data_IF_925748431657
#
_entry.id   IF_925748431657
#
_cell.length_a   1.000
_cell.length_b   1.000
_cell.length_c   1.000
_cell.angle_alpha   90.00
_cell.angle_beta   90.00
_cell.angle_gamma   90.00
#
_symmetry.space_group_name_H-M   'P 1'
#
loop_
_entity.id
_entity.type
_entity.pdbx_description
1 polymer ?
#
# COMPACT_ATOMS: atom_id res chain seq x y z
N UNK A 1 2.54 8.30 9.26
CA UNK A 1 4.49 8.69 8.17
C UNK A 1 4.50 10.01 8.49
N UNK A 2 5.75 10.32 8.53
CA UNK A 2 6.58 11.37 8.47
C UNK A 2 6.59 11.95 6.71
N UNK A 3 7.15 13.07 6.72
CA UNK A 3 7.60 13.46 5.58
C UNK A 3 8.51 13.15 4.37
N UNK A 4 9.27 12.27 5.37
CA UNK A 4 10.28 11.91 4.06
C UNK A 4 9.91 10.33 3.67
N UNK A 5 8.68 9.86 3.99
CA UNK A 5 8.20 8.50 3.45
C UNK A 5 7.40 9.32 2.49
N UNK A 6 6.34 10.03 2.89
CA UNK A 6 5.84 10.44 1.27
C UNK A 6 6.90 11.15 0.75
N UNK A 7 7.89 11.61 0.52
CA UNK A 7 8.68 12.13 -0.56
C UNK A 7 9.59 11.04 -1.10
N UNK A 8 9.76 9.90 -1.14
CA UNK A 8 10.25 8.95 -1.24
C UNK A 8 8.62 8.03 -2.35
N UNK A 9 8.26 7.76 -1.87
CA UNK A 9 6.74 7.95 -2.69
C UNK A 9 6.39 8.29 -3.89
N UNK A 10 6.79 10.05 -3.26
CA UNK A 10 6.87 10.66 -4.85
C UNK A 10 7.97 10.57 -6.20
N UNK A 11 8.93 10.07 -5.51
CA UNK A 11 10.08 9.70 -6.26
C UNK A 11 10.26 8.14 -6.72
N UNK A 12 9.33 7.57 -6.26
CA UNK A 12 8.51 6.29 -7.03
C UNK A 12 7.93 6.80 -8.01
N UNK A 13 6.99 7.29 -7.54
CA UNK A 13 5.17 7.43 -8.77
C UNK A 13 6.38 8.12 -10.06
N UNK A 14 7.17 8.98 -9.48
CA UNK A 14 7.44 9.78 -10.84
C UNK A 14 8.19 8.42 -11.56
N UNK A 15 9.12 7.75 -10.78
CA UNK A 15 9.59 6.42 -11.83
C UNK A 15 9.19 5.92 -12.23
N UNK A 16 7.85 5.30 -11.79
CA UNK A 16 6.59 4.48 -12.73
C UNK A 16 6.31 5.43 -13.59
N UNK A 17 6.22 6.37 -13.85
CA UNK A 17 5.42 6.71 -14.70
C UNK A 17 6.12 7.42 -16.09
N UNK A 18 7.19 7.30 -15.37
CA UNK A 18 7.94 8.38 -16.83
C UNK A 18 8.00 8.11 -17.58
N UNK A 19 8.38 6.37 -18.41
CA UNK A 19 8.61 5.98 -19.46
C UNK A 19 6.85 5.31 -20.14
N UNK A 20 5.93 5.47 -19.17
CA UNK A 20 4.38 4.70 -19.39
C UNK A 20 3.83 5.41 -20.83
N UNK A 21 3.25 4.74 -21.71
CA UNK A 21 2.94 4.93 -22.74
C UNK A 21 0.96 4.97 -22.73
N UNK A 22 0.54 4.48 -21.28
CA UNK A 22 -0.32 4.81 -21.12
C UNK A 22 -1.35 5.73 -20.44
N UNK A 23 -2.76 6.29 -21.10
CA UNK A 23 -3.21 7.69 -20.20
C UNK A 23 -3.34 7.80 -19.14
N UNK A 24 -2.92 8.66 -18.51
CA UNK A 24 -3.01 8.88 -16.99
C UNK A 24 -4.05 8.68 -16.37
N UNK A 25 -5.33 8.70 -16.87
CA UNK A 25 -6.63 7.75 -15.83
C UNK A 25 -6.56 6.71 -16.07
N UNK A 26 -5.76 5.77 -16.95
CA UNK A 26 -5.72 4.40 -17.20
C UNK A 26 -4.35 3.74 -15.96
N UNK A 27 -3.44 4.75 -15.97
CA UNK A 27 -2.49 4.66 -14.91
C UNK A 27 -2.68 4.76 -13.72
N UNK A 28 -3.50 5.75 -13.32
CA UNK A 28 -4.34 5.93 -11.88
C UNK A 28 -5.48 4.41 -11.86
N UNK A 29 -5.89 4.31 -12.43
CA UNK A 29 -6.88 2.96 -12.32
C UNK A 29 -6.47 1.77 -11.68
N UNK A 30 -5.22 1.35 -12.87
CA UNK A 30 -4.08 0.39 -12.37
C UNK A 30 -3.65 0.19 -11.21
N UNK A 31 -2.99 1.62 -11.26
CA UNK A 31 -2.23 1.54 -9.55
C UNK A 31 -3.45 1.76 -8.24
N UNK A 32 -4.23 2.24 -8.27
CA UNK A 32 -5.46 1.67 -7.50
C UNK A 32 -5.57 -0.10 -7.63
N UNK A 33 -5.96 -0.86 -8.43
CA UNK A 33 -6.27 -2.19 -8.81
C UNK A 33 -4.76 -3.02 -8.15
N UNK A 34 -3.94 -2.77 -8.03
CA UNK A 34 -2.69 -2.90 -7.56
C UNK A 34 -2.49 -3.13 -6.12
N UNK A 35 -3.82 -2.63 -5.30
CA UNK A 35 -3.83 -2.96 -4.24
C UNK A 35 -4.42 -4.17 -3.84
N UNK A 36 -5.24 -4.53 -4.37
CA UNK A 36 -6.09 -5.94 -4.22
C UNK A 36 -4.61 -7.31 -4.58
N UNK A 37 -4.42 -6.67 -5.68
CA UNK A 37 -3.42 -7.97 -5.97
C UNK A 37 -1.80 -7.90 -4.85
N UNK A 38 -1.44 -7.03 -4.22
CA UNK A 38 -0.65 -6.80 -3.19
C UNK A 38 -1.09 -7.71 -1.92
N UNK A 39 -2.66 -7.36 -1.59
CA UNK A 39 -3.07 -7.65 -0.55
C UNK A 39 -3.45 -9.35 -0.64
N UNK A 40 -3.27 -9.80 -1.91
CA UNK A 40 -3.40 -11.25 -2.31
C UNK A 40 -1.82 -11.94 -1.92
N UNK A 41 -1.09 -11.05 -2.12
CA UNK A 41 0.30 -11.74 -1.30
C UNK A 41 0.07 -11.53 -0.41
N UNK A 42 -0.14 -11.01 0.66
CA UNK A 42 -0.61 -11.11 2.13
C UNK A 42 -1.29 -12.20 2.57
N UNK A 43 -2.37 -12.31 2.30
CA UNK A 43 -3.23 -13.43 1.94
C UNK A 43 -1.83 -14.79 1.97
N UNK A 44 -1.27 -14.98 0.56
CA UNK A 44 -0.39 -15.95 0.59
C UNK A 44 0.44 -16.13 1.54
N UNK A 45 1.23 -15.16 1.92
CA UNK A 45 2.21 -15.13 2.95
C UNK A 45 1.67 -15.71 4.24
N UNK A 46 0.28 -15.18 4.52
CA UNK A 46 0.10 -15.58 5.69
C UNK A 46 -0.24 -16.89 5.87
N UNK A 47 -0.74 -17.75 4.84
CA UNK A 47 -1.25 -19.14 4.58
C UNK A 47 0.19 -19.91 4.79
N UNK A 48 1.12 -19.01 3.89
CA UNK A 48 2.43 -20.11 3.82
C UNK A 48 2.99 -19.97 5.34
N UNK A 49 2.89 -19.09 6.07
CA UNK A 49 3.75 -18.59 7.69
C UNK A 49 2.83 -19.38 8.50
N UNK A 50 2.00 -20.10 8.14
CA UNK A 50 0.88 -20.74 9.32
C UNK A 50 1.18 -22.14 8.86
N UNK A 51 1.47 -23.16 7.57
CA UNK A 51 1.83 -23.83 6.90
C UNK A 51 0.18 -24.72 7.14
N UNK A 52 -1.15 -23.77 7.08
CA UNK A 52 -1.96 -24.00 6.81
C UNK A 52 -2.32 -24.74 5.17
N UNK A 53 -1.75 -25.16 4.10
CA UNK A 53 -1.72 -25.81 3.76
C UNK A 53 -1.11 -27.27 3.70
N UNK A 54 -1.49 -28.47 3.55
CA UNK A 54 -0.64 -29.21 3.70
C UNK A 54 0.42 -30.14 3.04
N UNK A 55 -0.11 -29.22 1.99
CA UNK A 55 0.63 -30.05 0.40
C UNK A 55 2.08 -29.03 0.25
N UNK A 56 1.85 -27.66 1.01
CA UNK A 56 2.59 -26.56 0.73
C UNK A 56 3.30 -25.87 1.85
N UNK A 57 2.73 -26.46 3.07
CA UNK A 57 3.88 -26.65 4.26
C UNK A 57 3.88 -25.07 4.50
N UNK A 58 4.93 -24.70 5.53
CA UNK A 58 5.48 -23.60 5.81
C UNK A 58 6.72 -23.28 4.49
N UNK A 59 6.14 -22.41 4.11
CA UNK A 59 5.94 -22.15 2.54
C UNK A 59 7.16 -20.51 2.66
N UNK A 60 6.40 -19.68 3.97
CA UNK A 60 6.62 -17.90 4.28
C UNK A 60 7.39 -17.95 5.66
N UNK A 61 7.92 -16.72 5.82
CA UNK A 61 7.87 -16.77 7.53
C UNK A 61 6.92 -15.49 7.59
N UNK A 62 6.52 -15.14 9.25
CA UNK A 62 5.92 -13.83 9.66
C UNK A 62 6.71 -12.61 9.13
N UNK A 63 7.99 -12.40 8.85
CA UNK A 63 8.99 -11.53 7.85
C UNK A 63 8.43 -11.40 6.54
N UNK A 64 7.93 -12.09 6.01
CA UNK A 64 7.53 -12.05 4.93
C UNK A 64 6.30 -11.24 4.52
N UNK A 65 5.37 -11.71 5.91
CA UNK A 65 4.10 -11.02 6.10
C UNK A 65 3.96 -9.49 5.99
N UNK A 66 5.52 -8.97 7.45
CA UNK A 66 5.64 -8.12 7.08
C UNK A 66 5.85 -7.60 6.15
N UNK A 67 6.90 -7.71 5.40
CA UNK A 67 7.40 -7.08 3.97
C UNK A 67 6.06 -6.83 3.25
N UNK A 68 5.02 -7.83 3.10
CA UNK A 68 3.97 -7.69 2.03
C UNK A 68 2.90 -7.02 3.02
N UNK A 69 2.47 -6.38 3.73
CA UNK A 69 1.76 -5.35 4.45
C UNK A 69 2.26 -4.16 4.62
N UNK A 70 3.62 -4.21 4.41
CA UNK A 70 4.72 -3.02 3.68
C UNK A 70 4.27 -2.58 2.20
N UNK A 71 4.16 -3.75 1.43
CA UNK A 71 3.94 -3.28 0.12
C UNK A 71 2.45 -2.56 0.00
N UNK A 72 1.64 -3.23 0.46
CA UNK A 72 0.18 -2.91 0.68
C UNK A 72 0.53 -0.81 0.79
N UNK A 73 0.56 -0.89 2.10
CA UNK A 73 0.92 0.78 2.23
C UNK A 73 1.38 1.22 1.13
N UNK A 74 2.65 1.12 0.93
CA UNK A 74 3.41 1.82 -0.29
C UNK A 74 2.23 2.08 -1.97
N UNK A 75 2.20 0.93 -2.06
CA UNK A 75 1.01 0.65 -2.77
C UNK A 75 0.19 1.38 -3.27
N UNK A 76 -0.64 1.87 -2.00
CA UNK A 76 -1.74 2.52 -1.41
C UNK A 76 -1.39 3.79 -1.46
N UNK A 77 -0.18 4.19 -0.89
CA UNK A 77 0.44 5.94 -1.02
C UNK A 77 0.73 5.99 -2.08
N UNK A 78 1.48 5.82 -2.75
CA UNK A 78 1.67 6.13 -4.56
C UNK A 78 -0.14 6.07 -5.30
N UNK A 79 -0.68 5.06 -5.09
CA UNK A 79 -2.52 5.30 -5.31
C UNK A 79 -2.74 6.97 -5.48
N UNK A 80 -2.31 7.03 -4.12
CA UNK A 80 -3.00 8.55 -3.28
C UNK A 80 -2.34 9.34 -3.75
N UNK A 81 -1.08 9.56 -3.81
CA UNK A 81 -0.02 10.44 -4.58
C UNK A 81 -0.88 10.90 -5.95
N UNK A 82 -0.73 9.81 -6.87
CA UNK A 82 -1.68 9.71 -7.86
C UNK A 82 -2.83 10.75 -8.05
N UNK A 83 -3.55 10.44 -7.18
CA UNK A 83 -5.16 11.13 -6.99
C UNK A 83 -4.62 12.26 -6.39
N UNK A 84 -4.09 13.09 -5.84
CA UNK A 84 -3.93 14.07 -5.21
C UNK A 84 -2.48 14.30 -4.86
N UNK A 85 -1.84 15.77 -4.84
CA UNK A 85 -0.72 16.36 -4.96
C UNK A 85 -0.85 16.75 -3.35
N UNK A 86 -1.79 16.72 -2.36
CA UNK A 86 -1.77 16.58 -0.80
C UNK A 86 -2.03 15.22 -0.35
N UNK A 87 -0.80 14.35 -1.07
CA UNK A 87 -2.10 12.95 -0.35
C UNK A 87 -1.04 12.80 0.77
N UNK A 88 -0.20 13.55 1.73
CA UNK A 88 0.30 13.26 3.03
C UNK A 88 -0.57 14.19 4.09
N UNK A 89 -1.15 15.43 3.41
CA UNK A 89 -2.06 15.98 4.54
C UNK A 89 -3.51 15.03 4.32
N UNK A 90 -3.94 14.43 2.98
CA UNK A 90 -5.04 13.92 3.39
C UNK A 90 -5.09 12.39 4.00
N UNK A 91 -3.67 12.05 3.91
CA UNK A 91 -3.95 10.78 5.09
C UNK A 91 -3.90 10.97 6.23
N UNK A 92 -2.97 12.06 7.19
CA UNK A 92 -3.31 12.77 8.26
C UNK A 92 -4.39 13.50 8.52
N UNK A 93 -5.26 13.87 7.73
CA UNK A 93 -6.49 14.33 8.09
C UNK A 93 -7.87 13.04 8.52
N UNK A 94 -7.70 11.92 7.37
CA UNK A 94 -8.48 11.14 7.80
C UNK A 94 -7.66 9.79 9.16
N UNK A 95 -6.34 9.85 8.74
CA UNK A 95 -5.76 9.35 10.45
C UNK A 95 -6.50 10.24 11.53
N UNK A 96 -6.87 11.55 11.68
CA UNK A 96 -7.28 12.07 12.80
C UNK A 96 -8.29 11.77 13.14
N UNK A 97 -9.40 12.03 11.52
CA UNK A 97 -11.01 11.82 11.97
C UNK A 97 -11.06 9.98 12.34
N UNK A 98 -10.21 9.06 12.00
CA UNK A 98 -10.81 7.68 12.45
C UNK A 98 -9.92 7.77 14.11
N UNK A 99 -9.18 8.28 14.13
CA UNK A 99 -8.48 8.55 15.62
C UNK A 99 -9.66 9.01 16.52
N UNK A 100 -9.97 10.35 16.19
CA UNK A 100 -11.41 10.70 16.99
C UNK A 100 -12.41 9.84 17.12
N UNK A 101 -12.90 9.33 15.89
CA UNK A 101 -14.15 7.97 15.86
C UNK A 101 -13.74 7.01 16.81
N UNK A 102 -12.89 6.85 16.77
CA UNK A 102 -11.95 5.79 17.65
C UNK A 102 -12.18 5.57 19.10
N UNK A 103 -11.67 6.32 19.24
CA UNK A 103 -10.93 6.99 21.05
C UNK A 103 -10.79 8.67 21.55
N UNK A 104 -11.68 8.54 20.68
CA UNK A 104 -13.07 10.68 21.47
C UNK A 104 -12.16 11.43 20.72
N UNK A 105 -12.58 12.99 21.00
CA UNK A 105 -11.78 14.07 20.63
C UNK A 105 -10.52 14.07 21.71
N UNK A 106 -9.46 14.48 21.37
CA UNK A 106 -8.30 14.53 21.91
C UNK A 106 -7.88 15.79 22.34
#
# INVERSE_FOLDING_TARGET
>A
MNDSAWATVAELNQWLTQDSQLPEETQKILQILKITEEAGEVAEAVIGATGQNPRKGFSHSWEDVEQELCDVIITSMVALTRITPQAGQVFSDQLRRVRERALGPS
#
